data_IF_993612148474
#
_entry.id   IF_993612148474
#
_cell.length_a   1.000
_cell.length_b   1.000
_cell.length_c   1.000
_cell.angle_alpha   90.00
_cell.angle_beta   90.00
_cell.angle_gamma   90.00
#
_symmetry.space_group_name_H-M   'P 1'
#
loop_
_entity.id
_entity.type
_entity.pdbx_description
1 polymer ?
#
# COMPACT_ATOMS: atom_id res chain seq x y z
N UNK A 1 10.35 14.95 29.43
CA UNK A 1 10.92 13.58 27.68
C UNK A 1 11.80 14.86 27.02
N UNK A 2 12.69 15.11 26.42
CA UNK A 2 13.51 16.18 25.32
C UNK A 2 12.74 15.82 24.01
N UNK A 3 11.03 16.20 23.71
CA UNK A 3 11.34 16.58 22.12
C UNK A 3 12.60 16.19 21.68
N UNK A 4 12.36 15.04 20.77
CA UNK A 4 13.98 14.89 19.87
C UNK A 4 12.93 14.82 18.55
N UNK A 5 13.07 16.34 17.88
CA UNK A 5 12.64 16.74 16.76
C UNK A 5 14.11 16.72 15.80
N UNK A 6 13.50 15.80 14.42
CA UNK A 6 14.74 15.57 13.46
C UNK A 6 14.93 17.01 12.53
N UNK A 7 15.84 17.01 12.44
CA UNK A 7 16.50 18.27 11.64
C UNK A 7 15.96 18.46 10.09
N UNK A 8 15.83 19.75 9.30
CA UNK A 8 15.14 19.88 8.37
C UNK A 8 16.16 20.00 7.55
N UNK A 9 17.34 19.62 7.41
CA UNK A 9 18.60 19.80 6.83
C UNK A 9 19.41 18.51 6.77
N UNK A 10 20.45 18.07 5.89
CA UNK A 10 21.56 16.98 6.75
C UNK A 10 22.60 17.68 6.88
N UNK A 11 23.71 17.37 7.97
CA UNK A 11 24.67 17.79 7.98
C UNK A 11 25.57 18.58 6.59
N UNK A 12 26.41 19.96 6.49
CA UNK A 12 27.00 20.04 5.29
C UNK A 12 27.89 19.04 4.54
N UNK A 13 28.64 18.35 5.18
CA UNK A 13 29.52 17.25 4.83
C UNK A 13 29.11 16.25 4.54
N UNK A 14 28.32 15.92 4.96
CA UNK A 14 27.21 14.75 4.66
C UNK A 14 26.32 15.19 3.65
N UNK A 15 25.88 16.05 3.26
CA UNK A 15 24.92 16.88 1.67
C UNK A 15 26.10 16.86 0.57
N UNK A 16 26.82 17.44 0.56
CA UNK A 16 28.12 17.54 0.02
C UNK A 16 28.55 16.03 -0.86
N UNK A 17 28.38 14.45 0.24
CA UNK A 17 28.91 13.74 -0.47
C UNK A 17 27.34 13.03 -0.89
N UNK A 18 26.52 13.68 -1.01
CA UNK A 18 25.25 12.93 -1.74
C UNK A 18 25.66 12.73 -3.32
N UNK A 19 25.46 12.05 -4.27
CA UNK A 19 25.46 11.82 -5.85
C UNK A 19 24.47 11.44 -6.43
N UNK A 20 23.59 10.23 -5.50
CA UNK A 20 22.19 9.95 -5.77
C UNK A 20 20.85 9.60 -4.76
N UNK A 21 19.70 10.19 -5.50
CA UNK A 21 18.88 10.41 -5.01
C UNK A 21 17.53 9.70 -5.31
N UNK A 22 17.40 8.56 -4.24
CA UNK A 22 15.84 8.32 -4.86
C UNK A 22 14.67 8.39 -4.06
N UNK A 23 13.77 8.00 -4.88
CA UNK A 23 12.04 8.58 -4.28
C UNK A 23 11.58 7.59 -4.40
N UNK A 24 10.55 7.28 -2.91
CA UNK A 24 9.38 6.56 -3.27
C UNK A 24 8.24 7.48 -4.24
N UNK A 25 7.41 6.38 -4.45
CA UNK A 25 6.16 7.50 -5.56
C UNK A 25 4.85 7.84 -4.35
N UNK A 26 4.55 7.48 -3.66
CA UNK A 26 3.03 7.24 -2.83
C UNK A 26 4.07 8.32 -1.62
N UNK A 27 3.27 9.24 -1.04
CA UNK A 27 3.00 9.93 -0.19
C UNK A 27 4.24 10.55 -0.20
N UNK A 28 5.57 10.84 -1.16
CA UNK A 28 6.52 11.41 -1.72
C UNK A 28 5.73 12.60 -2.93
N UNK A 29 5.65 12.02 -4.11
CA UNK A 29 5.45 12.67 -5.38
C UNK A 29 3.90 12.60 -4.96
N UNK A 30 3.38 11.54 -5.55
CA UNK A 30 2.36 11.25 -5.60
C UNK A 30 1.13 11.07 -4.71
N UNK A 31 -0.22 11.23 -5.07
CA UNK A 31 -1.16 10.73 -3.37
C UNK A 31 -1.71 9.19 -3.40
N UNK A 32 -2.28 8.64 -2.16
CA UNK A 32 -2.62 7.29 -2.46
C UNK A 32 -4.53 7.40 -1.91
N UNK A 33 -4.84 8.47 -2.68
CA UNK A 33 -6.04 8.73 -2.38
C UNK A 33 -6.86 7.85 -3.67
N UNK A 34 -6.34 7.53 -4.87
CA UNK A 34 -7.13 6.91 -5.67
C UNK A 34 -7.05 5.62 -5.49
N UNK A 35 -6.27 5.30 -4.64
CA UNK A 35 -5.62 3.85 -4.13
C UNK A 35 -6.81 3.79 -3.03
N UNK A 36 -7.08 4.29 -2.21
CA UNK A 36 -8.29 4.13 -1.11
C UNK A 36 -9.57 3.91 -1.73
N UNK A 37 -9.87 5.29 -2.63
CA UNK A 37 -10.94 4.60 -3.68
C UNK A 37 -11.24 3.38 -4.34
N UNK A 38 -10.40 3.18 -5.07
CA UNK A 38 -10.22 1.57 -5.84
C UNK A 38 -10.00 0.59 -4.66
N UNK A 39 -9.68 0.81 -3.76
CA UNK A 39 -9.67 -0.30 -2.50
C UNK A 39 -11.59 -0.42 -2.06
N UNK A 40 -11.72 0.68 -1.29
CA UNK A 40 -13.26 0.67 -1.05
C UNK A 40 -14.17 -0.03 -2.22
N UNK A 41 -14.22 0.56 -3.77
CA UNK A 41 -15.05 0.44 -4.65
C UNK A 41 -14.96 -1.35 -5.11
N UNK A 42 -13.58 -2.04 -4.58
CA UNK A 42 -13.34 -3.32 -5.12
C UNK A 42 -14.23 -4.00 -3.67
N UNK A 43 -13.93 -3.45 -2.62
CA UNK A 43 -14.69 -4.34 -1.55
C UNK A 43 -16.08 -4.22 -1.98
N UNK A 44 -16.70 -2.94 -1.77
CA UNK A 44 -18.29 -2.81 -2.35
C UNK A 44 -19.12 -3.73 -3.52
N UNK A 45 -18.04 -4.04 -4.92
CA UNK A 45 -18.39 -4.56 -5.56
C UNK A 45 -18.62 -6.26 -5.22
N UNK A 46 -17.74 -6.79 -4.61
CA UNK A 46 -17.57 -7.98 -4.22
C UNK A 46 -18.96 -8.17 -3.21
N UNK A 47 -19.43 -7.61 -2.53
CA UNK A 47 -20.46 -7.62 -1.54
C UNK A 47 -21.71 -7.31 -2.06
N UNK A 48 -22.10 -6.01 -2.93
CA UNK A 48 -23.53 -5.57 -3.27
C UNK A 48 -23.50 -5.95 -5.24
N UNK A 49 -22.09 -6.49 -5.69
CA UNK A 49 -22.52 -7.11 -7.44
C UNK A 49 -23.26 -7.98 -7.08
N UNK A 50 -24.23 -8.81 -8.09
CA UNK A 50 -24.96 -9.89 -8.41
C UNK A 50 -24.35 -11.22 -8.42
N UNK A 51 -23.12 -10.26 -9.43
CA UNK A 51 -21.90 -11.49 -10.04
C UNK A 51 -21.14 -11.84 -9.01
N UNK A 52 -21.44 -11.80 -7.57
CA UNK A 52 -20.63 -12.12 -6.20
C UNK A 52 -21.88 -12.34 -5.57
N UNK A 53 -21.57 -11.57 -4.04
CA UNK A 53 -22.69 -12.09 -2.96
C UNK A 53 -23.95 -11.43 -2.88
N UNK A 54 -23.93 -10.46 -4.25
CA UNK A 54 -25.35 -9.86 -4.21
C UNK A 54 -26.24 -9.02 -2.95
N UNK A 55 -25.59 -8.68 -2.00
CA UNK A 55 -26.11 -8.15 -0.32
C UNK A 55 -26.21 -6.56 -1.36
N UNK A 56 -26.91 -6.07 -1.85
CA UNK A 56 -27.82 -4.96 -2.48
C UNK A 56 -27.63 -4.07 -0.76
N UNK A 57 -27.01 -2.80 -0.81
CA UNK A 57 -27.10 -1.68 0.49
C UNK A 57 -26.48 -2.81 1.73
N UNK A 58 -25.82 -3.71 1.40
CA UNK A 58 -24.24 -3.81 2.49
C UNK A 58 -23.53 -2.41 3.04
N UNK A 59 -23.58 -1.47 2.15
CA UNK A 59 -22.79 -0.50 2.62
C UNK A 59 -23.65 0.46 2.96
N UNK A 60 -23.70 1.08 3.86
CA UNK A 60 -24.51 2.28 3.50
C UNK A 60 -23.65 3.40 2.70
N UNK A 61 -24.39 4.13 1.91
CA UNK A 61 -24.01 5.57 0.72
C UNK A 61 -24.18 6.32 1.13
N UNK A 62 -22.83 7.36 1.93
CA UNK A 62 -22.72 8.64 2.17
C UNK A 62 -22.43 9.36 0.81
N UNK A 63 -23.53 10.04 0.24
CA UNK A 63 -23.44 10.27 -0.54
C UNK A 63 -22.99 12.19 0.17
N UNK A 64 -21.68 12.82 -0.40
CA UNK A 64 -21.53 14.24 0.26
C UNK A 64 -21.98 15.07 -0.96
N UNK A 65 -22.90 15.46 -0.66
CA UNK A 65 -23.14 16.92 -1.13
C UNK A 65 -22.25 17.86 -0.37
N UNK A 66 -20.96 17.97 -0.60
CA UNK A 66 -20.01 18.80 0.19
C UNK A 66 -18.91 19.73 -0.91
N UNK A 67 -18.81 20.89 -0.53
CA UNK A 67 -17.96 21.72 -1.60
C UNK A 67 -16.40 21.19 -1.96
N UNK A 68 -16.18 20.24 -1.06
CA UNK A 68 -14.47 19.83 -1.38
C UNK A 68 -14.82 18.14 -2.16
N UNK A 69 -15.92 17.81 -2.50
CA UNK A 69 -15.50 16.74 -3.55
C UNK A 69 -15.07 15.22 -3.03
N UNK A 70 -16.52 14.42 -2.11
CA UNK A 70 -16.13 13.92 -0.86
C UNK A 70 -16.13 12.56 -1.52
N UNK A 71 -15.01 11.76 -1.01
CA UNK A 71 -14.78 10.85 -1.51
C UNK A 71 -15.86 9.26 -1.75
N UNK A 72 -15.67 8.70 -2.67
CA UNK A 72 -16.50 7.10 -3.63
C UNK A 72 -16.27 6.60 -1.85
N UNK A 73 -17.19 6.07 -1.12
CA UNK A 73 -17.21 5.33 -0.01
C UNK A 73 -16.49 5.44 0.96
N UNK A 74 -16.56 6.58 1.51
CA UNK A 74 -15.76 6.87 2.85
C UNK A 74 -16.32 5.88 3.80
N UNK A 75 -17.81 5.22 3.88
CA UNK A 75 -18.28 4.31 4.93
C UNK A 75 -17.58 2.98 4.50
N UNK A 76 -17.37 2.57 4.02
CA UNK A 76 -16.97 1.13 3.12
C UNK A 76 -15.55 0.52 3.85
N UNK A 77 -14.34 1.70 3.85
CA UNK A 77 -12.97 1.33 4.22
C UNK A 77 -13.09 2.77 5.07
N UNK A 78 -13.57 2.67 6.03
CA UNK A 78 -13.46 3.64 7.30
C UNK A 78 -11.95 4.07 7.18
N UNK A 79 -11.33 5.38 7.29
CA UNK A 79 -10.29 6.21 7.82
C UNK A 79 -9.46 5.58 9.00
N UNK A 80 -10.16 5.48 9.87
CA UNK A 80 -10.12 4.91 11.02
C UNK A 80 -9.52 3.58 10.74
N UNK A 81 -10.03 2.41 10.10
CA UNK A 81 -9.51 0.98 9.63
C UNK A 81 -8.13 1.04 8.44
N UNK A 82 -8.52 1.74 7.75
CA UNK A 82 -6.96 2.30 6.81
C UNK A 82 -5.98 2.68 7.76
N UNK A 83 -5.72 3.60 8.92
CA UNK A 83 -5.14 3.74 9.53
C UNK A 83 -4.57 2.52 10.83
N UNK A 84 -5.71 1.38 11.39
CA UNK A 84 -5.20 0.48 11.53
C UNK A 84 -4.61 -0.41 11.46
N UNK A 85 -4.61 -0.39 9.52
CA UNK A 85 -4.28 -1.78 8.95
C UNK A 85 -2.39 -0.53 8.60
N UNK A 86 -2.30 0.22 8.71
CA UNK A 86 -0.86 1.15 7.68
C UNK A 86 -0.40 0.86 9.03
N UNK A 87 -0.93 1.35 10.62
CA UNK A 87 -0.22 1.06 12.15
C UNK A 87 0.50 -0.07 12.54
N UNK A 88 0.00 -1.31 11.59
CA UNK A 88 0.59 -2.45 12.09
C UNK A 88 1.64 -3.07 10.66
N UNK A 89 2.08 -2.22 9.81
CA UNK A 89 3.33 -2.00 8.82
C UNK A 89 2.56 -3.00 7.70
N UNK A 90 1.20 -2.78 7.27
CA UNK A 90 0.51 -2.92 6.30
C UNK A 90 0.58 -1.97 5.43
N UNK A 91 1.33 -1.74 4.30
CA UNK A 91 1.26 -0.55 3.64
C UNK A 91 0.83 -0.70 2.16
N UNK A 92 0.42 -2.16 1.34
CA UNK A 92 0.07 -2.36 0.34
C UNK A 92 -1.45 -2.28 0.37
N UNK A 93 -1.93 -1.46 -0.62
CA UNK A 93 -3.18 -0.96 -0.44
C UNK A 93 -4.34 -1.97 -1.54
N UNK A 94 -3.21 -3.19 -1.98
CA UNK A 94 -3.91 -4.51 -1.85
C UNK A 94 -4.19 -5.39 -0.85
N UNK A 95 -3.18 -5.22 0.00
CA UNK A 95 -3.22 -6.22 1.30
C UNK A 95 -4.24 -5.35 2.10
N UNK A 96 -4.97 -3.97 2.20
CA UNK A 96 -5.77 -3.58 2.76
C UNK A 96 -7.01 -4.04 2.37
N UNK A 97 -7.51 -4.14 0.75
CA UNK A 97 -8.32 -4.39 0.22
C UNK A 97 -8.74 -6.19 0.61
N UNK A 98 -7.75 -6.56 0.64
CA UNK A 98 -7.97 -8.19 0.78
C UNK A 98 -8.26 -8.50 2.44
N UNK A 99 -7.73 -7.62 3.43
CA UNK A 99 -8.16 -7.69 5.05
C UNK A 99 -9.84 -6.84 4.72
N UNK A 100 -9.96 -6.08 4.60
CA UNK A 100 -11.07 -5.52 4.77
C UNK A 100 -12.22 -6.34 4.25
N UNK A 101 -12.42 -6.81 2.74
CA UNK A 101 -12.79 -8.21 2.30
C UNK A 101 -12.92 -9.35 2.83
N UNK A 102 -12.03 -9.76 3.45
CA UNK A 102 -11.90 -10.93 4.67
C UNK A 102 -12.45 -10.56 5.39
N UNK A 103 -12.59 -9.78 6.26
CA UNK A 103 -12.87 -9.26 7.72
C UNK A 103 -14.43 -9.29 7.60
N UNK A 104 -15.24 -8.48 6.55
CA UNK A 104 -16.06 -8.64 6.23
C UNK A 104 -17.16 -9.70 5.95
N UNK A 105 -16.15 -10.58 4.99
CA UNK A 105 -16.76 -11.70 4.69
C UNK A 105 -16.63 -12.82 5.95
N UNK A 106 -15.77 -12.95 6.31
CA UNK A 106 -15.62 -13.45 7.80
C UNK A 106 -16.35 -13.31 8.77
N UNK A 107 -16.75 -11.88 8.93
CA UNK A 107 -18.97 -12.15 10.02
C UNK A 107 -19.53 -12.31 9.58
N UNK A 108 -19.62 -12.34 8.16
CA UNK A 108 -20.94 -13.20 7.88
C UNK A 108 -20.58 -14.83 8.15
N UNK A 109 -19.71 -15.29 7.56
CA UNK A 109 -19.63 -16.56 7.85
C UNK A 109 -19.72 -17.27 9.01
N UNK A 110 -18.89 -16.29 9.95
CA UNK A 110 -18.76 -16.57 11.23
C UNK A 110 -20.19 -17.18 11.85
N UNK A 111 -21.08 -15.61 11.74
CA UNK A 111 -22.35 -15.80 12.26
C UNK A 111 -23.67 -16.70 11.56
N UNK A 112 -23.35 -16.96 10.30
CA UNK A 112 -23.54 -18.28 10.37
C UNK A 112 -23.21 -19.56 10.62
N UNK A 113 -22.31 -19.71 10.89
CA UNK A 113 -21.27 -20.94 11.29
C UNK A 113 -22.03 -20.70 12.67
N UNK A 114 -21.70 -20.28 13.78
CA UNK A 114 -22.68 -20.19 14.99
C UNK A 114 -23.74 -20.43 15.41
N UNK A 115 -24.94 -20.40 14.44
CA UNK A 115 -25.94 -20.25 14.49
C UNK A 115 -26.50 -21.26 13.70
N UNK A 116 -26.20 -21.68 12.86
CA UNK A 116 -26.59 -23.24 11.86
C UNK A 116 -25.71 -24.07 12.26
N UNK A 117 -24.10 -24.68 12.19
CA UNK A 117 -23.34 -25.07 12.40
C UNK A 117 -23.04 -25.56 10.60
N UNK A 118 -23.40 -24.47 9.80
CA UNK A 118 -22.92 -24.47 8.39
C UNK A 118 -21.61 -24.97 8.02
N UNK A 119 -21.41 -25.97 7.00
CA UNK A 119 -20.13 -26.34 6.78
C UNK A 119 -19.65 -25.85 5.29
N UNK A 120 -18.27 -24.88 5.38
CA UNK A 120 -17.88 -23.85 4.47
C UNK A 120 -17.60 -24.66 3.87
N UNK A 121 -16.63 -25.88 4.19
CA UNK A 121 -16.12 -26.59 3.24
C UNK A 121 -16.18 -27.07 2.24
N UNK A 122 -17.58 -27.29 1.97
CA UNK A 122 -18.65 -27.70 0.72
C UNK A 122 -18.86 -26.81 -0.28
N UNK A 123 -18.51 -25.64 0.61
CA UNK A 123 -19.15 -24.26 -0.36
C UNK A 123 -18.11 -23.99 -1.06
N UNK A 124 -16.68 -23.43 -0.41
CA UNK A 124 -15.77 -22.63 -0.55
C UNK A 124 -15.00 -23.72 -1.65
N UNK A 125 -14.38 -23.37 -2.71
CA UNK A 125 -13.53 -23.69 -3.62
C UNK A 125 -12.73 -22.94 -3.68
N UNK A 126 -10.97 -22.84 -3.21
CA UNK A 126 -9.64 -22.27 -3.00
C UNK A 126 -9.41 -21.77 -3.93
N UNK A 127 -9.58 -22.67 -4.98
CA UNK A 127 -9.32 -21.85 -6.69
C UNK A 127 -9.95 -21.16 -7.44
N UNK A 128 -11.15 -21.15 -7.30
CA UNK A 128 -12.39 -20.30 -7.60
C UNK A 128 -13.21 -19.42 -6.79
N UNK A 129 -12.68 -18.37 -6.23
CA UNK A 129 -13.20 -17.15 -5.61
C UNK A 129 -14.63 -16.78 -5.67
N UNK A 130 -14.77 -16.69 -7.53
CA UNK A 130 -16.32 -15.87 -7.94
C UNK A 130 -17.52 -17.15 -7.34
N UNK A 131 -16.49 -18.02 -7.79
CA UNK A 131 -18.02 -19.43 -7.87
C UNK A 131 -17.95 -19.39 -6.02
N UNK A 132 -17.08 -19.00 -5.09
CA UNK A 132 -17.15 -19.70 -3.40
C UNK A 132 -18.19 -18.69 -3.44
N UNK A 133 -18.25 -17.08 -3.70
CA UNK A 133 -19.15 -16.38 -3.30
C UNK A 133 -20.48 -16.52 -3.71
N UNK A 134 -20.40 -17.36 -5.29
CA UNK A 134 -21.64 -17.16 -5.42
C UNK A 134 -22.37 -18.09 -4.33
N UNK A 135 -21.80 -19.20 -4.28
CA UNK A 135 -22.09 -20.60 -3.54
C UNK A 135 -22.79 -19.71 -2.06
N UNK A 136 -21.41 -18.80 -1.38
CA UNK A 136 -22.14 -18.23 -0.11
C UNK A 136 -23.51 -17.50 -0.23
N UNK A 137 -23.63 -16.97 -1.37
CA UNK A 137 -24.65 -15.88 -1.68
C UNK A 137 -26.18 -16.58 -1.51
N UNK A 138 -26.19 -17.60 -2.12
CA UNK A 138 -27.09 -18.88 -1.90
C UNK A 138 -27.66 -18.96 -0.74
N UNK A 139 -27.27 -18.91 0.35
CA UNK A 139 -26.88 -19.47 1.99
C UNK A 139 -27.43 -18.21 2.58
N UNK A 140 -26.94 -17.09 2.41
CA UNK A 140 -27.10 -15.84 3.23
C UNK A 140 -28.52 -14.89 2.62
N UNK A 141 -28.83 -15.15 1.55
CA UNK A 141 -30.21 -14.61 1.04
C UNK A 141 -31.40 -14.13 1.58
N UNK A 142 -31.82 -15.14 2.43
CA UNK A 142 -32.70 -14.50 3.27
C UNK A 142 -32.33 -13.89 4.74
N UNK A 143 -31.21 -13.35 4.77
CA UNK A 143 -30.76 -12.90 6.14
C UNK A 143 -30.20 -11.28 5.74
N UNK A 144 -30.49 -10.40 6.34
CA UNK A 144 -29.88 -8.41 6.31
C UNK A 144 -28.62 -8.88 7.60
N UNK A 145 -27.79 -8.40 6.21
CA UNK A 145 -26.75 -7.94 6.57
C UNK A 145 -26.22 -6.61 6.24
N UNK A 146 -24.98 -6.17 7.15
CA UNK A 146 -24.84 -4.82 7.63
C UNK A 146 -23.26 -4.38 7.59
N UNK A 147 -22.61 -3.19 6.91
CA UNK A 147 -21.44 -3.14 7.03
C UNK A 147 -21.33 -3.01 8.54
N UNK A 148 -21.91 -2.63 9.63
CA UNK A 148 -21.44 -2.85 10.75
C UNK A 148 -20.73 -3.93 11.44
N UNK A 149 -21.51 -4.91 11.48
CA UNK A 149 -20.94 -6.58 11.14
C UNK A 149 -19.58 -6.64 11.03
N UNK A 150 -19.10 -6.21 9.69
CA UNK A 150 -18.28 -6.16 9.82
C UNK A 150 -17.35 -5.78 10.08
N UNK A 151 -17.59 -4.08 10.57
CA UNK A 151 -16.82 -3.24 11.34
C UNK A 151 -16.24 -3.85 12.61
N UNK A 152 -17.14 -4.45 13.43
CA UNK A 152 -17.07 -4.92 14.67
C UNK A 152 -16.37 -6.65 14.63
N UNK A 153 -16.19 -6.72 13.88
CA UNK A 153 -15.73 -8.24 13.76
C UNK A 153 -14.12 -7.85 13.22
N UNK A 154 -13.68 -6.75 12.54
CA UNK A 154 -12.55 -6.31 12.40
C UNK A 154 -11.93 -5.25 14.15
N UNK A 155 -12.66 -5.42 14.60
CA UNK A 155 -12.07 -4.42 15.70
C UNK A 155 -11.88 -5.67 16.62
N UNK A 156 -12.65 -6.63 16.89
CA UNK A 156 -12.54 -8.04 17.47
C UNK A 156 -11.25 -8.67 17.18
N UNK A 157 -11.04 -8.85 15.28
CA UNK A 157 -9.49 -9.17 14.75
C UNK A 157 -8.52 -8.46 15.35
N UNK A 158 -8.32 -7.09 15.29
CA UNK A 158 -6.98 -6.36 15.88
C UNK A 158 -7.18 -6.43 17.27
N UNK A 159 -8.30 -6.62 17.88
CA UNK A 159 -7.52 -6.89 19.61
C UNK A 159 -7.38 -8.24 19.41
N UNK A 160 -7.74 -9.30 19.20
CA UNK A 160 -6.93 -11.07 19.04
C UNK A 160 -5.91 -11.24 18.53
N UNK A 161 -5.16 -9.71 17.83
CA UNK A 161 -3.68 -10.11 16.87
C UNK A 161 -3.08 -9.59 17.55
N UNK A 162 -2.70 -9.30 18.73
CA UNK A 162 -1.56 -8.67 19.77
C UNK A 162 -0.98 -7.24 19.25
N UNK A 163 0.33 -8.06 19.08
CA UNK A 163 1.07 -6.43 18.64
C UNK A 163 1.42 -7.35 17.32
N UNK A 164 1.13 -8.41 16.28
CA UNK A 164 1.46 -8.29 14.93
C UNK A 164 1.46 -7.58 14.36
N UNK A 165 2.50 -7.20 13.30
CA UNK A 165 2.50 -6.44 12.31
C UNK A 165 2.90 -7.21 10.99
N UNK A 166 3.04 -6.40 9.60
CA UNK A 166 3.48 -7.19 8.37
C UNK A 166 3.13 -8.42 8.09
N UNK A 167 3.50 -9.12 7.37
CA UNK A 167 3.57 -10.23 7.10
C UNK A 167 2.77 -11.34 8.19
N UNK A 168 2.83 -11.22 9.67
CA UNK A 168 2.57 -12.02 10.83
C UNK A 168 1.20 -11.69 10.99
N UNK A 169 0.70 -10.44 10.57
CA UNK A 169 -0.66 -10.16 11.10
C UNK A 169 -1.48 -10.55 9.90
N UNK A 170 -1.12 -11.20 8.67
CA UNK A 170 -1.85 -11.62 7.49
C UNK A 170 -1.64 -12.47 7.37
N UNK A 171 -0.77 -13.34 8.00
CA UNK A 171 -0.84 -14.96 8.45
C UNK A 171 -1.97 -15.57 9.82
N UNK A 172 -1.99 -14.65 10.79
CA UNK A 172 -2.91 -14.86 11.77
C UNK A 172 -3.70 -14.25 10.81
N UNK A 173 -4.34 -13.77 10.47
CA UNK A 173 -5.51 -13.53 9.77
C UNK A 173 -6.51 -14.91 9.29
N UNK A 174 -5.68 -15.69 8.61
CA UNK A 174 -6.14 -16.81 8.34
C UNK A 174 -6.02 -17.77 9.38
N UNK A 175 -5.72 -17.86 9.83
CA UNK A 175 -5.60 -18.71 11.43
C UNK A 175 -7.21 -18.41 12.34
N UNK A 176 -7.36 -17.43 12.68
CA UNK A 176 -8.64 -16.06 12.99
C UNK A 176 -9.73 -16.74 12.32
N UNK A 177 -9.68 -16.64 10.66
CA UNK A 177 -10.55 -17.13 10.52
C UNK A 177 -11.09 -18.30 10.18
N UNK A 178 -10.10 -19.70 10.20
CA UNK A 178 -10.45 -20.57 10.17
C UNK A 178 -11.15 -20.95 11.65
N UNK A 179 -10.87 -20.47 12.72
CA UNK A 179 -11.45 -20.87 13.70
C UNK A 179 -12.84 -20.82 13.94
N UNK A 180 -12.97 -19.67 13.69
CA UNK A 180 -14.07 -18.74 13.93
C UNK A 180 -15.52 -19.57 13.03
N UNK A 181 -14.74 -19.58 11.93
CA UNK A 181 -15.78 -19.81 10.90
C UNK A 181 -15.75 -21.55 10.43
N UNK A 182 -14.41 -22.43 11.16
CA UNK A 182 -14.45 -23.88 10.71
C UNK A 182 -14.29 -24.29 9.60
N UNK A 183 -14.08 -23.41 8.45
CA UNK A 183 -13.20 -23.65 6.75
C UNK A 183 -12.00 -23.83 7.38
N UNK A 184 -11.62 -24.80 7.00
CA UNK A 184 -10.39 -25.60 7.09
C UNK A 184 -9.47 -25.15 5.51
N UNK A 185 -10.26 -24.96 5.04
CA UNK A 185 -9.51 -25.11 3.24
C UNK A 185 -8.51 -23.52 3.47
N UNK A 186 -7.51 -23.35 2.50
CA UNK A 186 -6.87 -22.05 2.69
C UNK A 186 -7.23 -21.00 1.65
N UNK A 187 -8.68 -21.17 1.52
CA UNK A 187 -9.49 -19.97 0.83
C UNK A 187 -8.64 -18.80 1.30
N UNK A 188 -8.92 -18.22 2.36
CA UNK A 188 -8.45 -16.93 3.09
C UNK A 188 -6.75 -16.71 3.35
N UNK A 189 -5.90 -17.32 1.97
CA UNK A 189 -4.48 -17.35 2.18
C UNK A 189 -3.79 -16.19 1.78
N UNK A 190 -3.37 -15.39 2.92
CA UNK A 190 -2.30 -14.29 1.62
C UNK A 190 -1.65 -14.51 0.77
N UNK A 191 -2.19 -13.74 -0.35
CA UNK A 191 -1.47 -13.84 -1.67
C UNK A 191 -2.06 -15.24 -2.33
N UNK A 192 -2.66 -15.71 -1.97
CA UNK A 192 -3.39 -17.07 -2.24
C UNK A 192 -4.58 -16.29 -3.86
N UNK A 193 -5.75 -17.95 -3.81
CA UNK A 193 -6.61 -17.65 -4.83
C UNK A 193 -7.42 -16.16 -4.67
N UNK A 194 -8.00 -16.30 -3.49
CA UNK A 194 -8.90 -15.05 -2.88
C UNK A 194 -8.21 -13.62 -3.02
N UNK A 195 -6.78 -13.43 -2.65
CA UNK A 195 -6.35 -12.07 -3.10
C UNK A 195 -6.03 -11.91 -4.05
N UNK A 196 -5.55 -12.63 -4.94
CA UNK A 196 -5.50 -12.70 -6.59
C UNK A 196 -6.66 -12.31 -7.26
N UNK A 197 -7.84 -12.83 -7.07
CA UNK A 197 -8.98 -12.82 -7.00
C UNK A 197 -9.30 -11.09 -7.30
N UNK A 198 -9.56 -10.76 -5.99
CA UNK A 198 -9.29 -9.06 -5.54
C UNK A 198 -8.59 -8.19 -6.25
N UNK A 199 -7.03 -8.84 -6.40
CA UNK A 199 -5.89 -8.06 -6.60
C UNK A 199 -7.07 -7.73 -8.40
N UNK A 200 -7.17 -8.73 -8.92
CA UNK A 200 -7.37 -8.55 -10.08
C UNK A 200 -9.13 -7.43 -10.50
N UNK A 201 -9.60 -7.30 -9.71
CA UNK A 201 -10.56 -6.15 -9.75
C UNK A 201 -10.37 -5.36 -9.14
N UNK A 202 -9.36 -5.08 -8.39
CA UNK A 202 -8.82 -3.49 -8.00
C UNK A 202 -7.89 -3.25 -9.24
N UNK A 203 -7.33 -3.75 -9.98
CA UNK A 203 -6.36 -3.42 -11.15
C UNK A 203 -7.19 -2.89 -12.13
N UNK A 204 -8.69 -3.66 -12.51
CA UNK A 204 -9.62 -3.31 -13.75
C UNK A 204 -10.41 -1.82 -13.09
N UNK A 205 -10.15 -1.90 -11.78
CA UNK A 205 -10.93 -0.24 -10.72
C UNK A 205 -10.11 0.55 -11.60
N UNK A 206 -8.24 0.18 -10.79
CA UNK A 206 -7.50 1.32 -10.94
C UNK A 206 -7.37 1.59 -12.15
N UNK A 207 -7.13 0.91 -13.44
CA UNK A 207 -7.04 1.00 -14.43
C UNK A 207 -8.50 1.89 -15.60
N UNK A 208 -9.05 2.29 -14.71
CA UNK A 208 -10.64 2.31 -15.24
C UNK A 208 -11.06 1.23 -16.64
N UNK A 209 -10.64 0.28 -16.51
CA UNK A 209 -11.19 -0.60 -17.62
C UNK A 209 -11.77 -2.17 -16.84
N UNK A 210 -12.28 -1.69 -15.82
CA UNK A 210 -13.29 -2.53 -15.18
C UNK A 210 -15.22 -2.50 -16.00
N UNK A 211 -15.04 -3.63 -16.48
CA UNK A 211 -16.86 -3.58 -17.34
C UNK A 211 -17.65 -4.17 -17.03
N UNK A 212 -17.76 -4.41 -15.71
CA UNK A 212 -18.85 -5.29 -14.92
C UNK A 212 -20.14 -4.28 -15.24
N UNK A 213 -21.85 -4.90 -15.08
CA UNK A 213 -22.79 -4.56 -15.21
C UNK A 213 -22.63 -3.32 -13.98
N UNK A 214 -22.54 -3.95 -12.57
CA UNK A 214 -22.52 -3.31 -11.49
C UNK A 214 -21.35 -1.81 -11.66
N UNK A 215 -20.62 -2.05 -12.34
CA UNK A 215 -19.46 -0.77 -12.04
C UNK A 215 -20.39 -0.17 -13.33
N UNK A 216 -20.80 -0.26 -14.79
CA UNK A 216 -20.88 0.30 -15.49
C UNK A 216 -22.81 1.38 -14.75
N UNK A 217 -23.58 0.63 -13.75
CA UNK A 217 -24.78 0.93 -13.38
C UNK A 217 -24.32 2.05 -11.91
N UNK A 218 -23.22 2.10 -11.57
CA UNK A 218 -23.05 2.55 -10.30
C UNK A 218 -22.15 4.19 -10.97
N UNK A 219 -21.77 4.19 -12.20
CA UNK A 219 -21.19 4.91 -12.40
C UNK A 219 -20.14 5.62 -11.19
N UNK A 220 -19.50 5.56 -10.73
CA UNK A 220 -18.60 5.59 -9.73
C UNK A 220 -17.89 6.51 -10.36
N UNK A 221 -16.88 7.64 -9.73
CA UNK A 221 -16.04 8.60 -10.13
C UNK A 221 -15.00 8.48 -9.27
N UNK A 222 -14.04 8.02 -9.41
CA UNK A 222 -12.49 7.44 -8.65
C UNK A 222 -12.07 9.06 -8.92
N UNK A 223 -11.11 9.27 -7.66
CA UNK A 223 -10.30 10.19 -7.40
C UNK A 223 -9.67 10.22 -8.84
N UNK A 224 -8.40 11.17 -9.28
CA UNK A 224 -7.87 11.35 -10.29
C UNK A 224 -6.75 10.94 -9.60
N UNK A 225 -5.85 10.26 -10.79
CA UNK A 225 -3.98 10.54 -10.20
C UNK A 225 -3.37 11.91 -9.70
N UNK A 226 -3.11 12.52 -8.82
CA UNK A 226 -2.76 13.63 -8.50
C UNK A 226 -1.16 13.62 -7.99
N UNK A 227 -0.29 14.40 -8.40
CA UNK A 227 0.56 14.96 -7.24
C UNK A 227 0.27 15.61 -6.48
N UNK A 228 1.34 15.49 -5.04
CA UNK A 228 1.03 16.01 -4.01
C UNK A 228 1.52 17.41 -3.47
N UNK A 229 1.83 17.96 -5.13
CA UNK A 229 2.89 19.09 -5.12
C UNK A 229 2.52 19.73 -6.04
N UNK A 230 2.50 21.71 -6.36
CA UNK A 230 2.11 21.82 -7.99
C UNK A 230 3.18 21.14 -9.02
N UNK A 231 2.73 20.58 -10.32
CA UNK A 231 3.43 19.90 -11.04
C UNK A 231 4.62 20.79 -11.50
N UNK A 232 4.60 22.18 -12.16
CA UNK A 232 5.57 22.90 -12.36
C UNK A 232 6.54 23.34 -11.34
N UNK A 233 6.46 23.03 -9.91
CA UNK A 233 7.46 22.95 -8.96
C UNK A 233 7.96 22.35 -8.76
N UNK A 234 7.67 20.81 -8.92
CA UNK A 234 8.17 19.55 -8.81
C UNK A 234 9.06 19.38 -9.92
N UNK A 235 8.73 19.73 -11.37
CA UNK A 235 9.61 19.54 -11.99
C UNK A 235 10.36 20.88 -12.03
N UNK A 236 10.87 21.82 -11.93
CA UNK A 236 11.61 23.51 -11.22
C UNK A 236 12.63 22.38 -10.39
N UNK A 237 12.03 21.60 -9.27
CA UNK A 237 12.76 21.60 -8.49
C UNK A 237 13.58 20.36 -8.56
N UNK A 238 13.21 18.80 -9.93
CA UNK A 238 13.44 17.94 -10.27
C UNK A 238 14.67 18.54 -11.79
N UNK A 239 14.53 19.21 -12.08
CA UNK A 239 15.78 20.34 -13.20
C UNK A 239 16.85 20.73 -12.22
N UNK A 240 16.51 21.45 -11.05
CA UNK A 240 17.69 21.94 -10.61
C UNK A 240 18.28 21.30 -9.80
N UNK A 241 17.95 19.89 -9.08
CA UNK A 241 18.73 18.55 -8.78
C UNK A 241 19.60 18.18 -9.83
N UNK A 242 19.10 18.11 -11.20
CA UNK A 242 19.57 17.29 -12.10
C UNK A 242 20.72 18.10 -12.62
N UNK A 243 20.82 19.49 -12.23
CA UNK A 243 21.43 20.68 -13.33
C UNK A 243 23.03 20.35 -13.15
N UNK A 244 24.00 20.47 -14.12
CA UNK A 244 24.67 19.95 -14.32
C UNK A 244 25.53 18.57 -13.65
N UNK A 245 24.30 17.56 -13.92
CA UNK A 245 24.61 16.68 -13.50
C UNK A 245 25.15 16.25 -11.82
N UNK A 246 24.41 17.04 -10.95
CA UNK A 246 24.92 16.98 -9.43
C UNK A 246 24.35 15.67 -8.93
N UNK A 247 23.05 15.49 -9.18
CA UNK A 247 22.61 14.03 -8.38
C UNK A 247 21.95 13.28 -9.93
N UNK A 248 22.02 12.39 -9.30
CA UNK A 248 21.45 10.92 -10.13
C UNK A 248 19.90 10.82 -9.77
N UNK A 249 18.80 10.99 -10.11
CA UNK A 249 17.75 10.84 -9.55
C UNK A 249 17.21 8.97 -9.90
N UNK A 250 16.68 8.54 -9.39
CA UNK A 250 15.86 7.09 -9.10
C UNK A 250 14.88 7.02 -8.19
N UNK A 251 13.94 5.91 -8.59
CA UNK A 251 12.68 5.55 -8.40
C UNK A 251 12.45 4.44 -7.90
N UNK A 252 11.83 4.09 -6.10
CA UNK A 252 11.63 2.60 -5.47
C UNK A 252 10.69 2.44 -5.14
N UNK A 253 9.65 2.17 -5.99
CA UNK A 253 8.45 2.27 -5.22
C UNK A 253 7.81 1.13 -5.37
N UNK A 254 6.83 0.85 -4.70
CA UNK A 254 5.69 -0.56 -4.60
C UNK A 254 4.94 -0.12 -5.57
N UNK A 255 4.62 0.66 -6.36
CA UNK A 255 3.51 0.55 -8.05
C UNK A 255 4.30 -0.46 -8.51
N UNK A 256 3.09 -0.65 -9.51
CA UNK A 256 3.52 -1.31 -11.00
C UNK A 256 3.92 -0.19 -11.91
N UNK A 257 4.58 -0.25 -12.87
CA UNK A 257 5.19 0.11 -13.63
C UNK A 257 4.45 0.82 -14.33
N UNK A 258 3.21 0.66 -14.95
CA UNK A 258 2.74 1.40 -15.31
C UNK A 258 2.05 2.22 -14.57
N UNK A 259 1.42 2.07 -13.34
CA UNK A 259 0.88 2.90 -12.61
C UNK A 259 2.30 4.24 -11.85
N UNK A 260 3.27 3.63 -11.99
CA UNK A 260 4.12 4.56 -11.79
C UNK A 260 4.46 5.86 -12.47
N UNK A 261 4.75 4.86 -13.78
CA UNK A 261 4.94 5.81 -14.89
C UNK A 261 3.76 6.93 -15.99
N UNK A 262 2.12 6.17 -15.22
CA UNK A 262 1.19 6.85 -15.69
C UNK A 262 1.18 8.68 -15.36
N UNK A 263 0.92 8.85 -13.85
CA UNK A 263 1.21 10.28 -13.33
C UNK A 263 2.79 11.45 -13.62
N UNK A 264 3.78 10.71 -14.06
CA UNK A 264 4.94 11.53 -14.15
C UNK A 264 5.05 11.80 -15.67
N UNK A 265 4.62 10.94 -16.50
CA UNK A 265 4.01 11.20 -18.09
C UNK A 265 3.23 12.49 -18.32
N UNK A 266 2.08 12.31 -17.70
CA UNK A 266 1.21 13.08 -17.80
C UNK A 266 1.80 14.13 -17.44
N UNK A 267 2.55 14.62 -16.26
CA UNK A 267 3.33 15.88 -16.42
C UNK A 267 4.47 16.41 -16.82
N UNK A 268 4.85 15.22 -17.69
CA UNK A 268 6.49 14.99 -18.25
C UNK A 268 7.43 14.93 -17.72
N UNK A 269 7.75 14.63 -16.07
CA UNK A 269 8.41 14.56 -15.26
C UNK A 269 9.09 13.77 -14.93
N UNK A 270 8.46 11.86 -15.91
CA UNK A 270 9.25 10.97 -15.79
C UNK A 270 10.97 10.83 -16.38
N UNK A 271 11.43 12.20 -17.14
CA UNK A 271 12.58 11.91 -17.76
C UNK A 271 13.71 12.37 -17.01
N UNK A 272 12.94 13.05 -16.01
CA UNK A 272 14.27 13.46 -14.89
C UNK A 272 14.72 12.22 -13.53
N UNK A 273 14.14 10.99 -14.14
CA UNK A 273 14.50 9.93 -13.61
C UNK A 273 15.50 8.72 -14.32
N UNK A 274 16.06 8.44 -14.24
CA UNK A 274 17.47 7.30 -14.87
C UNK A 274 16.07 6.24 -14.77
N UNK A 275 16.01 5.49 -16.00
CA UNK A 275 15.46 4.70 -16.38
C UNK A 275 16.25 3.23 -16.00
N UNK A 276 17.00 3.02 -15.95
CA UNK A 276 18.04 1.91 -15.00
C UNK A 276 17.36 1.82 -13.66
N UNK A 277 17.23 2.74 -12.95
CA UNK A 277 17.25 3.11 -11.54
C UNK A 277 15.60 3.34 -11.04
N UNK A 278 14.48 2.57 -11.85
CA UNK A 278 13.05 2.80 -12.32
C UNK A 278 12.87 1.73 -11.49
N UNK A 279 12.91 1.31 -10.44
CA UNK A 279 12.81 -0.32 -10.01
C UNK A 279 11.04 -0.06 -8.89
N UNK A 280 10.18 -1.33 -9.24
CA UNK A 280 8.65 -1.16 -9.09
C UNK A 280 8.39 -2.48 -8.68
N UNK A 281 7.29 -2.68 -8.30
CA UNK A 281 6.46 -3.98 -8.14
C UNK A 281 6.90 -4.66 -9.16
N UNK A 282 6.95 -4.62 -10.28
CA UNK A 282 6.90 -5.58 -11.23
C UNK A 282 8.52 -5.77 -11.09
N UNK A 283 9.66 -5.71 -10.98
CA UNK A 283 10.94 -5.93 -10.41
C UNK A 283 11.30 -6.59 -9.31
N UNK A 284 10.53 -6.35 -8.41
CA UNK A 284 10.76 -6.98 -7.34
C UNK A 284 9.69 -8.60 -7.45
N UNK A 285 8.39 -8.60 -8.21
CA UNK A 285 8.19 -10.03 -8.60
C UNK A 285 8.52 -10.53 -9.12
N UNK A 286 9.55 -10.35 -10.15
CA UNK A 286 10.37 -10.77 -10.91
C UNK A 286 11.79 -11.64 -9.97
N UNK A 287 12.28 -10.71 -9.68
CA UNK A 287 13.08 -11.11 -8.55
C UNK A 287 12.86 -12.36 -7.48
N UNK A 288 11.40 -11.84 -6.71
CA UNK A 288 10.80 -13.34 -6.17
C UNK A 288 10.93 -14.28 -7.12
N UNK A 289 10.74 -14.49 -8.46
CA UNK A 289 10.34 -15.59 -8.97
C UNK A 289 11.19 -16.21 -9.56
N UNK A 290 12.61 -15.46 -9.12
CA UNK A 290 13.96 -15.88 -9.93
C UNK A 290 14.15 -16.91 -8.62
N UNK A 291 14.21 -16.05 -7.57
CA UNK A 291 14.80 -16.47 -5.75
C UNK A 291 13.69 -18.13 -6.13
N UNK A 292 12.82 -17.77 -6.07
CA UNK A 292 12.04 -18.95 -5.98
C UNK A 292 12.33 -20.18 -6.91
N UNK A 293 12.24 -20.00 -8.30
CA UNK A 293 13.64 -20.72 -8.92
C UNK A 293 14.56 -21.42 -8.37
N UNK A 294 15.56 -20.08 -7.81
CA UNK A 294 16.75 -20.57 -7.28
C UNK A 294 16.55 -21.61 -5.34
N UNK A 295 15.66 -22.28 -5.27
CA UNK A 295 15.34 -22.91 -4.10
C UNK A 295 15.33 -21.94 -2.86
N UNK A 296 14.94 -20.48 -2.79
CA UNK A 296 15.10 -19.47 -1.95
C UNK A 296 13.93 -18.55 -2.18
N UNK A 297 12.69 -18.55 -2.09
CA UNK A 297 11.71 -18.06 -1.92
C UNK A 297 12.03 -16.92 -0.49
N UNK A 298 12.27 -15.71 -1.13
CA UNK A 298 12.13 -14.40 -0.05
C UNK A 298 11.16 -13.48 -0.63
N UNK A 299 10.66 -12.84 0.45
CA UNK A 299 9.97 -11.33 0.13
C UNK A 299 10.58 -10.62 -0.09
N UNK A 300 10.54 -9.90 -1.25
CA UNK A 300 11.70 -8.87 -1.15
C UNK A 300 11.23 -7.41 -1.45
N UNK A 301 9.50 -7.58 -1.13
CA UNK A 301 8.87 -5.80 -0.70
C UNK A 301 9.31 -5.29 0.44
N UNK A 302 9.41 -3.94 0.37
CA UNK A 302 9.98 -2.92 1.93
C UNK A 302 9.07 -3.65 3.01
N UNK A 303 9.59 -3.91 4.02
CA UNK A 303 10.87 -3.22 4.14
C UNK A 303 12.28 -3.68 4.03
N UNK A 304 12.40 -4.97 2.98
CA UNK A 304 12.96 -5.57 2.49
C UNK A 304 14.05 -4.40 1.77
N UNK A 305 15.64 -4.48 1.55
CA UNK A 305 16.09 -2.80 1.04
C UNK A 305 15.97 -3.62 -0.34
N UNK A 306 15.84 -4.35 -0.94
CA UNK A 306 15.61 -5.00 -2.35
C UNK A 306 15.55 -3.79 -3.63
N UNK A 307 14.63 -2.81 -3.40
CA UNK A 307 14.03 -2.30 -4.54
C UNK A 307 15.06 -1.03 -4.39
N UNK A 308 15.97 -0.64 -3.23
CA UNK A 308 16.96 0.48 -3.15
C UNK A 308 17.52 0.04 -3.57
N UNK A 309 18.86 -1.17 -3.23
CA UNK A 309 19.72 -2.25 -3.64
C UNK A 309 19.97 -2.42 -5.25
N UNK A 310 18.92 -2.33 -5.64
CA UNK A 310 18.38 -2.92 -7.34
C UNK A 310 18.43 -1.27 -7.64
N UNK A 311 18.33 -0.49 -7.48
CA UNK A 311 18.08 1.35 -7.98
C UNK A 311 19.54 1.69 -7.77
N UNK A 312 20.02 1.16 -6.72
CA UNK A 312 22.16 1.39 -6.83
C UNK A 312 22.49 0.61 -7.71
N UNK A 313 22.23 -0.64 -7.59
CA UNK A 313 23.01 -1.38 -8.70
C UNK A 313 22.28 -2.22 -9.88
N UNK A 314 21.97 -1.35 -10.42
CA UNK A 314 21.03 -2.23 -11.77
C UNK A 314 21.01 -3.57 -12.00
N UNK A 315 22.62 -3.76 -12.19
CA UNK A 315 22.97 -4.57 -13.50
C UNK A 315 22.82 -6.31 -12.07
N UNK A 316 22.82 -5.72 -11.01
CA UNK A 316 22.95 -7.27 -9.73
C UNK A 316 22.26 -8.23 -9.95
N UNK A 317 22.62 -9.41 -9.08
CA UNK A 317 21.65 -10.77 -9.98
C UNK A 317 20.47 -10.51 -8.00
N UNK A 318 19.17 -10.95 -8.11
CA UNK A 318 18.32 -10.76 -6.68
C UNK A 318 19.34 -11.47 -5.44
N UNK A 319 19.96 -12.44 -5.37
CA UNK A 319 20.86 -13.28 -5.00
C UNK A 319 21.82 -12.57 -4.39
N UNK A 320 22.80 -11.94 -5.23
CA UNK A 320 23.90 -10.83 -4.97
C UNK A 320 23.05 -9.71 -4.09
N UNK A 321 22.27 -9.17 -4.02
CA UNK A 321 21.37 -7.93 -3.65
C UNK A 321 20.51 -8.47 -2.21
N UNK A 322 20.20 -9.74 -2.43
CA UNK A 322 19.45 -10.37 -0.82
C UNK A 322 21.28 -10.68 0.17
N UNK A 323 22.11 -11.12 0.05
CA UNK A 323 23.09 -10.94 0.41
C UNK A 323 23.92 -9.57 0.81
N UNK A 324 23.58 -8.77 0.22
CA UNK A 324 24.04 -7.01 1.04
C UNK A 324 22.83 -6.66 2.00
N UNK A 325 22.00 -6.94 2.08
CA UNK A 325 20.49 -6.46 2.90
C UNK A 325 21.33 -6.15 4.56
N UNK A 326 21.28 -5.11 4.87
CA UNK A 326 22.08 -4.80 6.01
C UNK A 326 23.92 -4.91 6.45
N UNK A 327 24.79 -4.80 5.12
CA UNK A 327 25.65 -5.12 5.14
C UNK A 327 26.39 -4.23 4.03
N UNK A 328 25.80 -3.44 3.56
CA UNK A 328 26.36 -3.15 2.74
C UNK A 328 26.35 -1.25 3.37
N UNK A 329 27.16 -0.20 3.36
CA UNK A 329 26.94 1.47 3.19
C UNK A 329 26.61 2.00 2.12
N UNK A 330 25.88 2.94 1.42
CA UNK A 330 25.90 3.97 0.68
C UNK A 330 25.67 5.18 1.21
N UNK A 331 26.76 5.50 2.22
CA UNK A 331 26.41 7.01 2.43
C UNK A 331 25.99 8.26 1.26
N UNK A 332 26.51 7.77 0.33
CA UNK A 332 26.32 9.15 -0.87
C UNK A 332 24.99 9.00 -1.79
N UNK A 333 23.91 7.74 -1.37
CA UNK A 333 22.46 7.67 -1.50
C UNK A 333 21.53 7.95 -0.73
N UNK A 334 20.96 9.29 -0.65
CA UNK A 334 19.41 9.52 -0.09
C UNK A 334 18.53 8.82 -0.53
N UNK A 335 17.29 8.15 0.54
CA UNK A 335 16.11 8.16 -0.08
C UNK A 335 15.22 8.64 0.58
N UNK A 336 14.04 8.97 -0.04
CA UNK A 336 12.88 9.91 0.34
C UNK A 336 11.86 8.87 0.43
N UNK A 337 10.90 8.68 1.45
CA UNK A 337 9.86 7.99 1.61
C UNK A 337 8.77 8.58 2.68
N UNK A 338 7.77 8.17 2.86
CA UNK A 338 6.72 8.36 3.71
C UNK A 338 6.09 7.59 4.68
N UNK A 339 6.48 6.42 4.61
CA UNK A 339 6.14 4.69 5.35
C UNK A 339 7.16 4.45 6.26
N UNK A 340 7.04 4.41 7.35
CA UNK A 340 8.02 3.51 8.42
C UNK A 340 8.59 2.51 7.36
N UNK A 341 7.90 1.75 6.21
CA UNK A 341 8.83 0.24 5.91
C UNK A 341 10.06 1.14 5.03
N UNK A 342 9.70 2.56 4.47
CA UNK A 342 11.03 3.38 3.99
C UNK A 342 12.09 3.43 4.70
N UNK A 343 12.25 4.11 5.46
CA UNK A 343 12.85 4.22 6.26
C UNK A 343 13.67 2.83 6.86
N UNK A 344 13.06 1.86 7.39
CA UNK A 344 13.78 0.44 7.56
C UNK A 344 14.46 -0.01 5.84
N UNK A 345 13.74 0.18 5.11
CA UNK A 345 14.59 -0.18 3.77
C UNK A 345 15.75 0.34 3.88
N UNK A 346 15.50 1.79 3.34
CA UNK A 346 16.75 2.44 2.93
C UNK A 346 18.27 2.06 4.23
N UNK A 347 17.60 1.86 5.38
CA UNK A 347 18.68 1.65 6.45
C UNK A 347 19.55 0.21 6.32
N UNK A 348 18.21 -0.64 5.58
CA UNK A 348 19.12 -1.95 5.63
C UNK A 348 19.99 -1.80 4.12
N UNK A 349 19.57 -0.98 3.06
CA UNK A 349 20.30 -0.43 1.94
C UNK A 349 21.31 0.03 2.67
N UNK A 350 21.79 0.88 3.75
CA UNK A 350 22.96 1.33 4.10
C UNK A 350 22.97 3.08 3.41
N UNK A 351 21.53 3.22 3.15
CA UNK A 351 21.45 4.62 2.70
C UNK A 351 20.86 5.39 3.59
N UNK A 352 20.96 7.29 3.25
CA UNK A 352 20.12 8.26 4.44
C UNK A 352 19.20 7.92 4.28
N UNK A 353 18.03 8.05 4.95
CA UNK A 353 16.63 7.84 4.92
C UNK A 353 15.98 9.14 5.32
N UNK A 354 15.36 10.11 4.55
CA UNK A 354 14.47 11.42 4.40
C UNK A 354 13.43 10.91 4.80
N UNK A 355 12.55 11.49 5.47
CA UNK A 355 11.25 11.14 5.79
C UNK A 355 10.34 12.74 5.26
N UNK A 356 9.32 12.24 4.57
CA UNK A 356 8.39 13.00 4.25
C UNK A 356 6.79 12.91 4.65
N UNK A 357 6.47 13.91 5.27
CA UNK A 357 5.24 14.24 5.73
C UNK A 357 4.33 15.14 4.92
N UNK A 358 3.61 14.20 3.95
CA UNK A 358 3.20 15.31 3.02
C UNK A 358 1.72 15.71 3.74
N UNK A 359 1.30 16.80 3.26
CA UNK A 359 -0.31 17.12 3.97
C UNK A 359 -1.07 16.27 4.19
N UNK A 360 -0.62 14.94 3.26
CA UNK A 360 -2.25 14.40 2.98
C UNK A 360 -3.04 13.60 4.35
N UNK A 361 -1.99 13.73 5.54
CA UNK A 361 -2.49 13.44 6.61
C UNK A 361 -3.20 14.56 7.31
N UNK A 362 -4.82 14.72 7.08
CA UNK A 362 -5.21 15.99 7.89
C UNK A 362 -5.71 15.68 9.29
N UNK A 363 -5.40 14.51 10.22
CA UNK A 363 -5.63 14.58 11.05
C UNK A 363 -3.60 14.82 12.45
N UNK A 364 -4.00 15.91 12.98
CA UNK A 364 -2.59 16.26 13.31
C UNK A 364 -1.87 14.96 14.39
N UNK A 365 -3.00 14.26 14.95
CA UNK A 365 -2.38 13.15 15.68
C UNK A 365 -1.47 11.65 14.94
N UNK A 366 -2.21 11.48 13.91
CA UNK A 366 -1.56 10.76 12.85
C UNK A 366 -0.38 11.42 12.35
N UNK A 367 -0.32 12.71 12.43
CA UNK A 367 1.27 13.50 11.45
C UNK A 367 1.84 13.21 12.75
N UNK A 368 2.21 13.74 13.94
CA UNK A 368 2.53 13.82 15.43
C UNK A 368 3.32 12.26 15.58
N UNK A 369 2.35 11.34 15.94
CA UNK A 369 2.52 9.76 15.73
C UNK A 369 3.73 9.46 14.59
N UNK A 370 3.50 9.70 13.14
CA UNK A 370 4.66 9.37 12.16
C UNK A 370 6.07 10.15 12.25
N UNK A 371 5.78 11.45 12.44
CA UNK A 371 6.65 12.41 13.23
C UNK A 371 7.29 11.46 14.45
N UNK A 372 7.22 10.99 15.36
CA UNK A 372 7.76 10.62 16.16
C UNK A 372 8.41 8.93 15.93
N UNK A 373 7.69 8.45 15.20
CA UNK A 373 7.98 7.12 14.40
C UNK A 373 9.14 6.93 13.67
N UNK A 374 9.73 8.37 13.01
CA UNK A 374 10.32 8.74 12.16
C UNK A 374 11.63 8.73 12.91
N UNK A 375 11.50 9.43 14.27
CA UNK A 375 12.62 9.63 15.35
C UNK A 375 12.82 8.55 15.99
N UNK A 376 12.25 7.58 16.49
CA UNK A 376 12.50 5.73 16.58
C UNK A 376 12.89 5.42 15.94
N UNK A 377 12.96 5.70 14.50
CA UNK A 377 13.65 4.83 13.43
C UNK A 377 14.69 5.21 12.93
N UNK A 378 15.46 6.35 13.28
CA UNK A 378 16.69 7.02 13.01
C UNK A 378 16.76 7.10 12.03
N UNK A 379 15.75 8.18 11.38
CA UNK A 379 15.80 9.27 10.23
C UNK A 379 16.47 10.27 10.36
N UNK A 380 17.43 10.48 9.21
CA UNK A 380 18.28 11.61 8.98
C UNK A 380 17.56 12.61 8.82
N UNK A 381 16.72 13.62 8.54
CA UNK A 381 16.15 14.40 8.29
C UNK A 381 15.01 14.29 7.96
N UNK A 382 13.59 15.47 8.33
CA UNK A 382 12.11 15.47 8.05
C UNK A 382 11.93 16.30 7.30
N UNK A 383 11.09 16.12 6.48
CA UNK A 383 10.33 17.52 4.88
C UNK A 383 9.06 17.29 5.36
N UNK A 384 8.20 18.58 5.09
CA UNK A 384 7.11 19.12 5.35
C UNK A 384 6.88 18.54 3.94
N UNK A 385 7.51 18.99 2.51
CA UNK A 385 7.15 18.88 1.51
C UNK A 385 8.73 17.70 0.61
N UNK A 386 8.19 17.14 -0.67
CA UNK A 386 9.75 16.70 -1.67
C UNK A 386 10.04 18.09 -2.05
N UNK A 387 9.62 19.77 -2.27
CA UNK A 387 9.62 20.52 -2.70
C UNK A 387 11.26 21.34 -1.59
N UNK A 388 11.08 21.08 -0.42
CA UNK A 388 12.16 20.81 0.90
C UNK A 388 13.14 20.70 0.30
N UNK A 389 13.22 19.29 -0.43
CA UNK A 389 14.79 18.51 -0.93
C UNK A 389 15.87 19.57 -1.21
N UNK A 390 15.86 20.29 -1.94
CA UNK A 390 17.16 21.23 -2.14
C UNK A 390 17.69 21.66 -1.13
N UNK A 391 16.79 22.56 -0.18
CA UNK A 391 16.99 22.62 1.30
C UNK A 391 17.89 22.27 1.61
N UNK A 392 17.38 20.57 2.05
CA UNK A 392 17.72 19.73 2.47
C UNK A 392 19.09 19.56 2.36
N UNK A 393 19.35 19.70 1.35
CA UNK A 393 20.61 18.69 0.96
C UNK A 393 21.85 20.43 0.34
N UNK A 394 21.63 21.41 0.96
CA UNK A 394 22.53 22.33 1.01
C UNK A 394 22.53 22.68 -0.61
N UNK A 395 21.81 22.65 -1.45
CA UNK A 395 21.77 23.25 -2.43
C UNK A 395 20.63 24.50 -2.66
N UNK A 396 21.33 25.52 -2.85
CA UNK A 396 20.95 26.75 -3.24
C UNK A 396 21.10 27.49 -4.61
#
# INVERSE_FOLDING_TARGET
MVSLSLPNQLPPAVAESITMVLFDLDGVITSDLRYFDVARVTVREMFESEAYLGLSGYFEIIYPDMPDGGRPGGGIIADTFVSMVKNRAINSNWDLTYLAASLHLGAILTTVYQSTGQDWSSVFNPQNPMQSLHNVSQIISDSIWTEQMGNDYSNIFFASAADRNGSDLLSYLEMFLQEQTGLTNPFFRPGGAFWQFLYRIFQEWYADTRQSPYALEQRIQLSPEHLIVNADDLAAMLARLTHGNRFVLGIATGRPRAEALSPLRAHAIDTFFDSQRFITYDDVRAAEAALSEAGQPTSLAKPHPFSLLKAITPQASPLTLCAQSGRVTHPEVVYLGDSASDIVAAQQAGCIAIGVISSVLHDDKARQARQQRFVELGCAALLNTVLDLPQALGWH
#
